data_IF_219680203278
#
_entry.id   IF_219680203278
#
_cell.length_a   1.000
_cell.length_b   1.000
_cell.length_c   1.000
_cell.angle_alpha   90.00
_cell.angle_beta   90.00
_cell.angle_gamma   90.00
#
_symmetry.space_group_name_H-M   'P 1'
#
loop_
_entity.id
_entity.type
_entity.pdbx_description
1 polymer ?
#
# COMPACT_ATOMS: atom_id res chain seq x y z
N UNK A 1 -27.26 -19.45 -2.24
CA UNK A 1 -27.17 -17.69 -2.35
C UNK A 1 -27.24 -17.29 -3.36
N UNK A 2 -26.45 -17.37 -4.08
CA UNK A 2 -26.70 -16.86 -5.84
C UNK A 2 -27.78 -17.00 -6.27
N UNK A 3 -28.27 -17.61 -6.27
CA UNK A 3 -29.59 -17.75 -7.19
C UNK A 3 -30.91 -17.01 -6.64
N UNK A 4 -30.78 -16.89 -4.54
CA UNK A 4 -31.57 -15.88 -4.18
C UNK A 4 -31.04 -14.15 -4.60
N UNK A 5 -30.12 -14.15 -4.71
CA UNK A 5 -29.71 -13.03 -5.26
C UNK A 5 -29.77 -12.38 -6.44
N UNK A 6 -30.52 -13.33 -7.45
CA UNK A 6 -30.57 -13.25 -9.00
C UNK A 6 -29.13 -13.12 -9.94
N UNK A 7 -27.98 -13.15 -9.25
CA UNK A 7 -27.02 -12.90 -9.78
C UNK A 7 -26.46 -14.59 -10.29
N UNK A 8 -25.12 -14.40 -10.77
CA UNK A 8 -24.06 -15.74 -10.92
C UNK A 8 -23.45 -15.86 -9.72
N UNK A 9 -22.98 -17.19 -9.79
CA UNK A 9 -22.19 -17.85 -8.67
C UNK A 9 -20.99 -17.26 -8.91
N UNK A 10 -20.14 -16.94 -9.87
CA UNK A 10 -19.42 -15.86 -9.72
C UNK A 10 -19.23 -14.49 -9.03
N UNK A 11 -20.34 -13.46 -9.55
CA UNK A 11 -20.78 -12.61 -9.05
C UNK A 11 -21.03 -12.74 -7.68
N UNK A 12 -21.38 -13.76 -7.00
CA UNK A 12 -21.49 -13.69 -5.52
C UNK A 12 -20.38 -14.19 -5.16
N UNK A 13 -19.56 -15.14 -5.39
CA UNK A 13 -18.08 -14.88 -4.90
C UNK A 13 -17.51 -14.13 -5.09
N UNK A 14 -17.43 -13.19 -5.92
CA UNK A 14 -16.41 -11.70 -6.53
C UNK A 14 -16.96 -10.91 -4.86
N UNK A 15 -18.44 -10.72 -4.87
CA UNK A 15 -18.95 -10.00 -3.82
C UNK A 15 -18.61 -10.32 -2.43
N UNK A 16 -18.29 -11.81 -2.11
CA UNK A 16 -17.81 -11.93 -0.90
C UNK A 16 -16.65 -11.63 -0.63
N UNK A 17 -15.56 -12.18 -1.86
CA UNK A 17 -14.06 -11.75 -1.35
C UNK A 17 -14.30 -10.40 -1.09
N UNK A 18 -14.84 -9.47 -1.90
CA UNK A 18 -14.59 -8.42 -2.09
C UNK A 18 -15.29 -7.11 -0.65
N UNK A 19 -16.34 -7.84 -0.28
CA UNK A 19 -16.71 -7.54 1.03
C UNK A 19 -15.77 -7.74 2.06
N UNK A 20 -15.17 -8.90 2.23
CA UNK A 20 -14.28 -9.71 3.46
C UNK A 20 -12.78 -8.73 3.14
N UNK A 21 -12.26 -8.63 2.13
CA UNK A 21 -11.39 -7.67 2.00
C UNK A 21 -11.37 -6.27 2.03
N UNK A 22 -12.79 -5.62 2.19
CA UNK A 22 -12.92 -4.50 2.43
C UNK A 22 -13.15 -4.16 4.29
N UNK A 23 -13.60 -5.33 4.85
CA UNK A 23 -13.66 -5.40 6.58
C UNK A 23 -12.24 -5.49 7.09
N UNK A 24 -11.24 -5.25 6.62
CA UNK A 24 -9.68 -5.22 7.30
C UNK A 24 -8.93 -4.12 7.16
N UNK A 25 -9.15 -3.44 6.22
CA UNK A 25 -8.38 -2.32 5.63
C UNK A 25 -8.47 -1.28 6.60
N UNK A 26 -7.97 -0.49 7.73
CA UNK A 26 -8.10 1.16 7.79
C UNK A 26 -8.04 1.62 6.19
N UNK A 27 -8.78 2.14 5.70
CA UNK A 27 -9.14 3.11 4.11
C UNK A 27 -8.28 3.41 3.83
N UNK A 28 -7.05 3.04 2.57
CA UNK A 28 -5.83 3.93 1.88
C UNK A 28 -5.57 4.73 2.68
N UNK A 29 -4.60 4.62 3.86
CA UNK A 29 -3.96 5.88 4.37
C UNK A 29 -3.38 6.53 3.35
N UNK A 30 -4.00 7.76 3.07
CA UNK A 30 -3.31 9.08 2.13
C UNK A 30 -1.84 9.19 2.79
N UNK A 31 -0.87 8.63 1.95
CA UNK A 31 0.88 8.90 2.23
C UNK A 31 1.01 10.49 2.32
N UNK A 32 0.25 11.27 1.47
CA UNK A 32 0.16 12.57 1.05
C UNK A 32 -0.12 13.23 2.67
N UNK A 33 -1.26 12.71 2.83
CA UNK A 33 -2.13 13.32 3.84
C UNK A 33 -1.05 12.95 5.58
N UNK A 34 -0.70 12.03 5.64
CA UNK A 34 0.20 10.77 6.72
C UNK A 34 1.25 11.86 6.68
N UNK A 35 2.14 12.18 5.55
CA UNK A 35 3.11 12.68 5.20
C UNK A 35 3.46 13.87 5.53
N UNK A 36 2.17 15.22 5.57
CA UNK A 36 1.59 16.02 5.95
C UNK A 36 1.93 16.43 7.26
N UNK A 37 0.75 15.48 8.07
CA UNK A 37 0.55 15.36 9.19
C UNK A 37 2.51 15.17 9.95
N UNK A 38 2.83 14.53 10.04
CA UNK A 38 4.48 14.09 10.51
C UNK A 38 5.65 14.78 10.02
N UNK A 39 5.61 15.33 9.01
CA UNK A 39 6.69 15.63 7.87
C UNK A 39 6.51 17.41 7.26
N UNK A 40 5.48 17.39 7.93
CA UNK A 40 4.38 19.30 7.20
C UNK A 40 5.71 20.03 7.33
N UNK A 41 4.96 21.67 7.40
CA UNK A 41 5.90 22.89 7.06
C UNK A 41 6.44 22.90 8.66
N UNK A 42 6.04 22.47 9.62
CA UNK A 42 6.26 22.10 11.28
C UNK A 42 6.42 21.27 11.66
N UNK A 43 6.62 19.97 10.96
CA UNK A 43 7.39 18.58 11.46
C UNK A 43 8.18 18.28 10.99
N UNK A 44 9.05 19.48 9.52
CA UNK A 44 9.88 18.74 8.96
C UNK A 44 11.39 18.33 9.31
N UNK A 45 11.73 17.18 9.15
CA UNK A 45 13.20 16.54 9.95
C UNK A 45 13.93 16.72 9.09
N UNK A 46 14.98 17.59 9.59
CA UNK A 46 16.65 17.80 8.47
C UNK A 46 16.70 16.83 9.13
N UNK A 47 16.98 16.06 8.40
CA UNK A 47 18.10 14.18 8.57
C UNK A 47 19.47 14.74 7.91
N UNK A 48 20.51 14.41 8.68
CA UNK A 48 21.55 14.81 8.53
C UNK A 48 22.26 13.14 7.48
N UNK A 49 22.21 13.09 6.71
CA UNK A 49 22.35 12.13 5.80
C UNK A 49 23.88 12.00 5.70
N UNK A 50 23.58 10.12 5.80
CA UNK A 50 25.40 10.05 5.82
C UNK A 50 25.70 10.13 4.77
N UNK A 51 27.46 10.40 4.61
CA UNK A 51 28.15 10.67 3.20
C UNK A 51 27.36 9.42 2.60
N UNK A 52 27.63 9.67 1.49
CA UNK A 52 26.98 8.21 0.39
C UNK A 52 27.95 7.05 0.65
N UNK A 53 28.10 5.99 0.87
CA UNK A 53 28.81 4.96 1.19
C UNK A 53 29.47 4.96 -0.36
N UNK A 54 30.12 4.22 -0.59
CA UNK A 54 30.98 3.41 -1.51
C UNK A 54 29.69 3.31 -2.79
N UNK A 55 29.78 3.37 -3.92
CA UNK A 55 28.82 2.88 -4.87
C UNK A 55 28.64 1.57 -5.15
N UNK A 56 27.39 1.26 -4.99
CA UNK A 56 26.60 -0.59 -4.88
C UNK A 56 27.82 -0.92 -5.69
N UNK A 57 28.55 -1.90 -5.55
CA UNK A 57 29.15 -3.09 -6.57
C UNK A 57 28.16 -3.24 -7.73
N UNK A 58 28.68 -3.07 -9.15
CA UNK A 58 28.40 -3.84 -10.09
C UNK A 58 27.20 -4.99 -10.09
N UNK A 59 26.06 -5.40 -9.97
CA UNK A 59 25.46 -6.33 -10.15
C UNK A 59 26.26 -7.73 -11.11
N UNK A 60 26.97 -8.50 -10.83
CA UNK A 60 27.49 -9.27 -11.68
C UNK A 60 26.47 -10.33 -11.75
N UNK A 61 26.63 -10.27 -13.56
CA UNK A 61 25.31 -11.25 -14.24
C UNK A 61 26.11 -12.55 -14.55
N UNK A 62 27.21 -12.83 -14.49
CA UNK A 62 27.97 -13.72 -14.97
C UNK A 62 27.59 -15.59 -14.13
N UNK A 63 26.88 -16.52 -15.22
CA UNK A 63 26.50 -17.84 -14.55
C UNK A 63 27.32 -18.28 -13.97
#
# INVERSE_FOLDING_TARGET
QAARHGISLEAYARQILQQASSAETPGPLDLVALAQTYFGAEGGVDLPLPARGSKREPVDFEP
#
